data_IF_207224700552
#
_entry.id   IF_207224700552
#
_cell.length_a   1.000
_cell.length_b   1.000
_cell.length_c   1.000
_cell.angle_alpha   90.00
_cell.angle_beta   90.00
_cell.angle_gamma   90.00
#
_symmetry.space_group_name_H-M   'P 1'
#
loop_
_entity.id
_entity.type
_entity.pdbx_description
1 polymer ?
#
# COMPACT_ATOMS: atom_id res chain seq x y z
N UNK A 1 23.53 -61.70 -6.04
CA UNK A 1 22.43 -62.26 -5.77
C UNK A 1 21.57 -61.60 -4.56
N UNK A 2 20.28 -61.43 -4.86
CA UNK A 2 19.33 -60.88 -4.00
C UNK A 2 18.86 -61.61 -3.17
N UNK A 3 18.47 -61.23 -2.15
CA UNK A 3 16.65 -61.28 -1.07
C UNK A 3 17.19 -61.31 0.31
N UNK A 4 16.44 -60.97 1.01
CA UNK A 4 15.70 -59.78 0.94
C UNK A 4 14.83 -59.98 2.88
N UNK A 5 14.09 -59.26 2.85
CA UNK A 5 12.80 -59.00 4.25
C UNK A 5 13.42 -59.68 5.78
N UNK A 6 13.92 -57.99 6.36
CA UNK A 6 13.27 -58.00 7.76
C UNK A 6 12.25 -57.06 7.92
N UNK A 7 10.65 -57.15 8.03
CA UNK A 7 9.98 -56.34 8.62
C UNK A 7 10.03 -55.96 9.71
N UNK A 8 9.79 -54.75 10.44
CA UNK A 8 10.26 -54.04 11.82
C UNK A 8 8.45 -53.95 12.19
N UNK A 9 7.86 -54.80 13.25
CA UNK A 9 6.36 -54.26 13.82
C UNK A 9 6.76 -53.01 14.95
N UNK A 10 5.83 -52.51 14.95
CA UNK A 10 5.73 -51.43 16.07
C UNK A 10 5.80 -52.45 17.33
N UNK A 11 6.77 -51.41 18.20
CA UNK A 11 6.38 -51.68 19.57
C UNK A 11 6.08 -50.25 20.39
N UNK A 12 4.92 -49.90 21.35
CA UNK A 12 5.04 -49.00 21.76
C UNK A 12 6.18 -48.47 23.05
N UNK A 13 7.01 -47.98 23.47
CA UNK A 13 7.15 -47.61 24.45
C UNK A 13 6.60 -45.66 24.74
N UNK A 14 5.77 -46.01 26.76
CA UNK A 14 5.64 -45.05 26.91
C UNK A 14 6.35 -44.34 27.95
N UNK A 15 6.77 -43.09 26.80
CA UNK A 15 8.05 -42.62 28.13
C UNK A 15 6.95 -41.06 28.39
N UNK A 16 6.68 -41.12 29.95
CA UNK A 16 5.67 -39.32 30.38
C UNK A 16 6.73 -38.59 30.30
N UNK A 17 6.78 -37.61 29.70
CA UNK A 17 7.81 -36.68 30.06
C UNK A 17 6.82 -35.45 30.41
N UNK A 18 7.01 -34.82 31.89
CA UNK A 18 6.01 -34.14 31.92
C UNK A 18 6.75 -32.35 31.77
N UNK A 19 6.19 -31.91 30.50
CA UNK A 19 6.60 -30.07 30.40
C UNK A 19 5.47 -29.74 31.24
N UNK A 20 6.35 -28.97 32.11
CA UNK A 20 5.23 -27.52 32.62
C UNK A 20 5.03 -26.70 31.56
N UNK A 21 3.33 -26.47 31.84
CA UNK A 21 2.51 -25.83 30.77
C UNK A 21 3.21 -24.26 31.16
N UNK A 22 3.53 -23.49 30.18
CA UNK A 22 3.81 -22.13 30.34
C UNK A 22 2.96 -21.40 29.57
N UNK A 23 1.84 -20.76 30.76
CA UNK A 23 0.89 -20.11 30.36
C UNK A 23 1.36 -18.85 29.80
N UNK A 24 1.74 -18.55 28.73
CA UNK A 24 1.49 -16.53 27.96
C UNK A 24 0.46 -16.32 28.09
N UNK A 25 -0.23 -15.70 29.02
CA UNK A 25 -1.39 -14.79 29.02
C UNK A 25 -1.06 -13.64 28.14
N UNK A 26 -1.68 -13.78 26.90
CA UNK A 26 -2.01 -12.55 25.71
C UNK A 26 -3.04 -11.92 26.35
N UNK A 27 -3.11 -10.68 26.51
CA UNK A 27 -3.97 -10.01 26.78
C UNK A 27 -5.42 -9.65 25.60
N UNK A 28 -6.17 -10.28 25.51
CA UNK A 28 -7.49 -10.18 24.08
C UNK A 28 -8.04 -8.77 24.47
N UNK A 29 -7.27 -7.90 23.96
CA UNK A 29 -8.00 -6.33 23.99
C UNK A 29 -9.38 -6.54 23.19
N UNK A 30 -10.39 -7.06 23.38
CA UNK A 30 -11.62 -6.84 22.40
C UNK A 30 -12.48 -6.64 23.35
N UNK A 31 -12.58 -5.69 23.83
CA UNK A 31 -14.03 -5.21 24.37
C UNK A 31 -13.99 -3.71 25.00
N UNK A 32 -14.14 -2.83 24.62
CA UNK A 32 -14.91 -1.27 24.68
C UNK A 32 -14.41 -0.35 23.91
N UNK A 33 -15.50 -0.06 22.85
CA UNK A 33 -16.18 0.62 21.86
C UNK A 33 -17.61 0.64 21.23
N UNK A 34 -18.47 0.26 22.55
CA UNK A 34 -20.16 0.66 22.11
C UNK A 34 -20.39 1.12 23.20
N UNK A 35 -20.80 2.74 22.83
CA UNK A 35 -22.18 3.35 22.97
C UNK A 35 -21.44 4.75 22.67
N UNK A 36 -22.11 5.90 21.94
CA UNK A 36 -22.41 7.21 22.02
C UNK A 36 -23.63 7.64 22.10
N UNK A 37 -23.83 8.58 23.37
CA UNK A 37 -25.14 8.86 23.42
C UNK A 37 -25.85 9.97 22.58
N UNK A 38 -27.03 9.72 22.10
CA UNK A 38 -27.94 10.78 21.50
C UNK A 38 -28.33 11.52 22.41
N UNK A 39 -28.01 13.18 21.83
CA UNK A 39 -28.49 14.19 22.69
C UNK A 39 -29.85 14.92 21.94
N UNK A 40 -30.45 15.38 22.88
CA UNK A 40 -31.72 15.98 22.35
C UNK A 40 -32.36 16.85 23.63
N UNK A 41 -32.81 18.17 23.23
CA UNK A 41 -33.44 19.26 22.35
C UNK A 41 -33.56 20.15 22.72
N UNK A 42 -34.36 21.70 22.29
CA UNK A 42 -35.18 21.47 21.35
C UNK A 42 -34.86 23.12 21.22
N UNK A 43 -35.30 24.02 19.92
CA UNK A 43 -36.50 24.87 19.77
C UNK A 43 -36.18 26.15 19.02
N UNK A 44 -36.71 26.82 18.12
CA UNK A 44 -37.29 27.78 17.72
C UNK A 44 -36.88 29.71 18.05
N UNK A 45 -36.71 30.03 16.25
CA UNK A 45 -36.59 31.44 16.16
C UNK A 45 -36.60 32.14 14.73
N UNK A 46 -37.97 32.38 14.30
CA UNK A 46 -38.11 32.88 13.03
C UNK A 46 -37.73 34.71 12.91
N UNK A 47 -37.14 35.19 12.04
CA UNK A 47 -37.33 36.03 11.08
C UNK A 47 -37.80 36.33 9.43
N UNK A 48 -38.22 37.21 8.83
CA UNK A 48 -37.85 37.09 7.14
C UNK A 48 -38.39 38.25 6.57
N UNK A 49 -37.82 38.50 5.37
CA UNK A 49 -37.78 39.54 4.32
C UNK A 49 -37.84 38.78 3.39
N UNK A 50 -38.32 38.99 1.90
CA UNK A 50 -39.35 39.59 1.40
C UNK A 50 -38.58 40.57 0.34
N UNK A 51 -38.29 40.88 -1.08
CA UNK A 51 -39.26 40.31 -2.18
C UNK A 51 -39.14 40.39 -3.21
N UNK A 52 -40.26 39.84 -4.47
CA UNK A 52 -40.01 39.66 -5.94
C UNK A 52 -39.12 39.14 -6.65
N UNK A 53 -39.53 38.86 -7.48
CA UNK A 53 -39.58 38.08 -8.73
C UNK A 53 -38.89 38.88 -10.42
N UNK A 54 -38.28 38.67 -11.05
CA UNK A 54 -38.16 38.70 -12.36
C UNK A 54 -37.99 37.93 -13.30
N UNK A 55 -38.96 37.94 -14.70
CA UNK A 55 -38.99 37.26 -15.32
C UNK A 55 -37.97 36.91 -16.71
N UNK A 56 -37.80 35.25 -16.93
CA UNK A 56 -37.44 35.07 -18.57
C UNK A 56 -36.25 35.47 -19.04
N UNK A 57 -35.43 34.84 -19.49
CA UNK A 57 -34.70 34.55 -20.91
C UNK A 57 -34.16 33.65 -20.71
N UNK A 58 -35.01 32.62 -21.39
CA UNK A 58 -34.31 31.23 -21.69
C UNK A 58 -33.18 31.18 -22.89
N UNK A 59 -31.71 30.68 -22.25
CA UNK A 59 -31.14 30.42 -23.53
C UNK A 59 -30.80 28.90 -22.87
N UNK A 60 -30.41 27.83 -23.92
CA UNK A 60 -30.27 26.76 -23.66
C UNK A 60 -28.76 26.78 -22.69
N UNK A 61 -28.62 26.17 -21.73
CA UNK A 61 -26.90 26.17 -21.80
C UNK A 61 -26.99 24.60 -21.72
N UNK A 62 -26.14 24.24 -22.59
CA UNK A 62 -25.98 22.62 -22.27
C UNK A 62 -25.58 22.16 -21.08
N UNK A 63 -25.91 21.06 -20.65
CA UNK A 63 -25.74 20.92 -19.38
C UNK A 63 -24.54 20.13 -18.62
N UNK A 64 -24.30 20.12 -17.00
CA UNK A 64 -22.82 20.97 -16.30
C UNK A 64 -22.11 18.81 -17.15
N UNK A 65 -21.05 19.17 -17.80
CA UNK A 65 -20.19 18.19 -17.70
C UNK A 65 -20.38 17.66 -16.50
N UNK A 66 -19.33 16.05 -16.24
CA UNK A 66 -19.36 15.73 -15.33
C UNK A 66 -17.97 16.12 -14.83
N UNK A 67 -18.00 17.22 -14.33
CA UNK A 67 -16.68 17.60 -13.28
C UNK A 67 -16.47 17.21 -12.18
N UNK A 68 -15.58 16.17 -12.36
CA UNK A 68 -15.35 15.12 -11.40
C UNK A 68 -14.20 15.96 -10.22
N UNK A 69 -14.51 16.15 -9.11
CA UNK A 69 -13.70 16.54 -8.16
C UNK A 69 -12.35 16.10 -7.96
N UNK A 70 -11.48 16.46 -8.25
CA UNK A 70 -9.87 15.92 -8.15
C UNK A 70 -9.92 15.25 -6.59
N UNK A 71 -10.52 15.27 -5.72
CA UNK A 71 -10.25 15.00 -4.48
C UNK A 71 -11.32 14.01 -4.19
N UNK A 72 -11.95 13.49 -4.80
CA UNK A 72 -12.44 11.84 -5.12
C UNK A 72 -12.17 10.92 -5.94
N UNK A 73 -10.88 10.80 -5.93
CA UNK A 73 -10.07 9.98 -6.34
C UNK A 73 -9.12 9.36 -5.31
N UNK A 74 -10.12 7.90 -4.69
CA UNK A 74 -9.21 7.43 -3.42
C UNK A 74 -8.43 6.86 -3.79
N UNK A 75 -7.23 7.73 -3.35
CA UNK A 75 -5.55 6.70 -3.97
C UNK A 75 -5.81 6.07 -2.92
N UNK A 76 -5.53 4.89 -3.42
CA UNK A 76 -5.23 3.08 -2.88
C UNK A 76 -3.93 3.27 -2.19
N UNK A 77 -4.39 3.11 -0.78
CA UNK A 77 -2.79 3.48 0.18
C UNK A 77 -1.63 2.77 -0.70
N UNK A 78 -0.35 3.21 -0.58
CA UNK A 78 0.44 2.51 -0.79
C UNK A 78 1.66 1.83 0.09
N UNK A 79 1.86 0.86 -0.61
CA UNK A 79 3.17 0.09 0.44
C UNK A 79 4.16 1.15 0.81
N UNK A 80 4.61 0.55 2.39
CA UNK A 80 5.75 1.62 2.20
C UNK A 80 7.02 1.79 1.95
N UNK A 81 7.36 0.87 1.33
CA UNK A 81 8.16 0.90 0.10
C UNK A 81 8.09 2.42 -1.22
N UNK A 82 7.05 2.75 -0.96
CA UNK A 82 6.83 3.56 -2.01
C UNK A 82 6.16 5.00 -1.15
N UNK A 83 6.57 4.85 -0.11
CA UNK A 83 6.15 6.21 0.85
C UNK A 83 7.72 6.89 1.18
N UNK A 84 7.49 8.06 0.41
CA UNK A 84 8.58 9.31 0.89
C UNK A 84 8.59 9.63 2.85
N UNK A 85 9.53 9.05 3.24
CA UNK A 85 9.52 8.94 4.74
C UNK A 85 9.71 10.64 5.19
N UNK A 86 9.30 10.53 6.46
CA UNK A 86 9.15 11.77 7.53
C UNK A 86 10.38 12.38 7.64
N UNK A 87 12.13 11.97 7.40
CA UNK A 87 13.29 12.29 7.41
C UNK A 87 13.56 13.04 6.21
N UNK A 88 12.99 13.00 5.39
CA UNK A 88 13.22 12.81 3.47
C UNK A 88 12.90 14.10 3.41
N UNK A 89 13.55 15.40 2.77
CA UNK A 89 13.04 16.38 2.09
C UNK A 89 13.26 16.73 0.78
N UNK A 90 11.99 16.80 0.11
CA UNK A 90 12.43 16.88 -1.63
C UNK A 90 13.01 18.50 -1.84
N UNK A 91 13.79 17.92 -2.53
CA UNK A 91 14.69 18.82 -3.40
C UNK A 91 14.07 18.98 -4.36
N UNK A 92 13.71 18.35 -5.68
CA UNK A 92 13.00 18.84 -6.42
C UNK A 92 11.71 18.25 -7.21
N UNK A 93 10.87 18.13 -7.37
CA UNK A 93 9.79 17.46 -7.10
C UNK A 93 9.84 16.84 -8.59
N UNK A 94 10.29 17.31 -10.03
CA UNK A 94 10.56 16.58 -11.45
C UNK A 94 11.65 16.14 -11.71
N UNK A 95 12.46 16.09 -10.27
CA UNK A 95 13.63 15.08 -10.90
C UNK A 95 13.55 13.55 -9.51
N UNK A 96 12.52 13.78 -8.91
CA UNK A 96 11.97 12.61 -7.73
C UNK A 96 13.31 12.46 -6.89
N UNK A 97 14.49 13.49 -6.44
CA UNK A 97 15.49 13.96 -5.43
C UNK A 97 15.15 14.19 -4.04
N UNK A 98 15.55 13.79 -3.33
CA UNK A 98 15.69 14.08 -1.81
C UNK A 98 16.72 14.31 -0.59
N UNK A 99 16.36 15.28 0.32
CA UNK A 99 17.96 15.48 1.15
C UNK A 99 17.61 14.70 2.18
N UNK A 100 18.80 14.32 3.06
CA UNK A 100 18.55 13.27 3.83
C UNK A 100 19.79 13.16 5.01
N UNK A 101 20.14 13.76 5.63
CA UNK A 101 21.27 13.78 6.98
C UNK A 101 21.68 11.93 7.51
N UNK A 102 22.85 12.12 7.55
CA UNK A 102 23.70 10.68 7.31
C UNK A 102 24.90 10.82 7.91
N UNK A 103 25.27 9.72 8.49
CA UNK A 103 26.84 10.05 9.11
C UNK A 103 27.48 10.56 7.99
N UNK A 104 28.88 10.87 8.04
CA UNK A 104 29.62 11.12 6.65
C UNK A 104 30.49 9.47 6.47
N UNK A 105 30.62 9.17 7.37
CA UNK A 105 31.31 7.54 6.64
C UNK A 105 30.49 6.78 6.39
N UNK A 106 29.22 6.91 6.22
CA UNK A 106 28.10 6.27 5.64
C UNK A 106 27.71 6.85 4.23
N UNK A 107 28.46 7.78 3.45
CA UNK A 107 27.50 8.56 2.68
C UNK A 107 27.81 7.50 1.22
N UNK A 108 29.14 6.95 1.36
CA UNK A 108 29.69 6.19 0.23
C UNK A 108 28.93 4.90 -0.22
N UNK A 109 27.62 4.54 0.93
CA UNK A 109 27.13 3.30 0.81
C UNK A 109 25.50 3.69 0.01
N UNK A 110 25.14 5.01 0.07
CA UNK A 110 24.74 5.27 -0.53
C UNK A 110 24.38 5.48 -1.79
N UNK A 111 23.27 4.79 -2.69
CA UNK A 111 23.33 4.69 -4.40
C UNK A 111 23.27 6.33 -5.28
N UNK A 112 24.97 6.49 -5.84
CA UNK A 112 24.97 8.00 -6.45
C UNK A 112 25.00 9.35 -5.47
N UNK A 113 25.16 9.16 -4.52
CA UNK A 113 24.70 10.51 -3.69
C UNK A 113 25.05 11.56 -4.23
N UNK A 114 24.97 12.98 -3.98
CA UNK A 114 25.26 14.72 -4.10
C UNK A 114 26.13 14.75 -2.37
N UNK A 115 27.01 14.82 -2.22
CA UNK A 115 26.98 15.69 -0.83
C UNK A 115 26.68 17.18 -1.29
N UNK A 116 25.68 17.85 -0.28
CA UNK A 116 25.63 19.41 -0.31
C UNK A 116 26.25 20.22 1.12
N UNK A 117 26.63 19.62 2.08
CA UNK A 117 27.02 19.96 3.00
C UNK A 117 27.58 19.46 4.62
N UNK A 118 28.17 19.29 5.39
CA UNK A 118 29.09 18.77 6.34
C UNK A 118 28.47 19.52 7.35
N UNK A 119 27.89 19.06 8.76
CA UNK A 119 27.81 19.95 9.40
C UNK A 119 28.58 19.36 10.97
N UNK A 120 29.85 19.61 11.30
CA UNK A 120 30.71 19.48 12.10
C UNK A 120 30.42 19.17 13.50
N UNK A 121 29.30 19.83 13.66
CA UNK A 121 28.87 20.04 15.48
C UNK A 121 28.09 18.74 15.49
N UNK A 122 26.65 18.43 14.48
CA UNK A 122 26.16 16.93 14.71
C UNK A 122 27.16 15.69 14.27
N UNK A 123 27.98 16.11 13.44
CA UNK A 123 28.75 14.65 12.74
C UNK A 123 27.90 13.83 12.07
N UNK A 124 26.97 15.46 11.18
CA UNK A 124 26.44 14.64 10.07
C UNK A 124 26.37 15.29 8.56
N UNK A 125 26.23 14.84 7.51
CA UNK A 125 26.34 15.52 5.92
C UNK A 125 24.82 15.19 5.48
N UNK A 126 24.43 16.36 4.92
CA UNK A 126 23.47 16.43 4.14
C UNK A 126 23.91 16.10 2.73
N UNK A 127 22.90 14.83 2.71
CA UNK A 127 23.22 14.47 1.18
C UNK A 127 21.72 14.86 -0.11
N UNK A 128 22.13 14.74 -1.31
CA UNK A 128 21.00 14.23 -2.30
C UNK A 128 21.09 13.07 -2.54
N UNK A 129 19.74 12.08 -2.73
CA UNK A 129 19.58 11.06 -3.33
C UNK A 129 18.54 11.02 -3.43
N UNK A 130 17.79 9.78 -4.21
CA UNK A 130 16.83 9.47 -4.85
C UNK A 130 15.97 9.27 -3.60
N UNK A 131 14.68 9.83 -3.52
CA UNK A 131 13.68 9.68 -2.45
C UNK A 131 13.03 8.26 -2.72
N UNK A 132 13.09 7.91 -1.16
CA UNK A 132 12.31 6.55 -0.97
C UNK A 132 11.34 6.21 -1.81
N UNK A 133 10.93 4.91 -2.51
CA UNK A 133 10.28 4.42 -3.72
C UNK A 133 11.00 5.15 -4.88
N UNK A 134 12.12 5.56 -4.91
CA UNK A 134 13.15 5.33 -6.61
C UNK A 134 14.12 4.89 -6.47
N UNK A 135 14.93 4.35 -7.59
CA UNK A 135 16.12 3.62 -7.66
C UNK A 135 16.56 4.61 -8.49
N UNK A 136 18.21 4.89 -8.09
CA UNK A 136 18.80 5.70 -8.81
C UNK A 136 19.86 4.69 -10.00
N UNK A 137 19.88 5.46 -11.15
CA UNK A 137 20.37 5.64 -12.19
C UNK A 137 21.22 6.02 -12.59
N UNK A 138 22.87 6.23 -13.41
CA UNK A 138 23.48 7.36 -14.26
C UNK A 138 23.27 7.18 -15.79
N UNK A 139 23.01 7.86 -16.01
CA UNK A 139 22.61 8.43 -17.84
C UNK A 139 23.70 9.70 -17.91
N UNK A 140 24.48 9.39 -18.71
CA UNK A 140 25.23 10.42 -19.34
C UNK A 140 26.41 11.31 -18.21
N UNK A 141 26.59 10.58 -16.71
CA UNK A 141 26.99 11.08 -15.69
C UNK A 141 26.24 11.49 -14.59
N UNK A 142 24.63 12.21 -14.94
CA UNK A 142 23.94 12.71 -14.27
C UNK A 142 23.05 11.85 -13.47
N UNK A 143 22.47 11.56 -12.00
CA UNK A 143 21.30 10.99 -11.71
C UNK A 143 20.02 10.91 -11.71
N UNK A 144 19.49 10.23 -12.16
CA UNK A 144 18.11 9.86 -12.76
C UNK A 144 17.64 8.91 -11.84
N UNK A 145 16.90 9.39 -11.30
CA UNK A 145 15.34 8.92 -9.83
C UNK A 145 14.37 8.72 -10.72
N UNK A 146 14.40 7.21 -11.03
CA UNK A 146 13.58 6.21 -11.35
C UNK A 146 11.85 5.90 -10.81
N UNK A 147 11.01 5.57 -10.58
CA UNK A 147 10.24 5.40 -9.94
C UNK A 147 10.09 3.26 -9.65
N UNK A 148 10.16 3.05 -8.55
CA UNK A 148 9.78 1.30 -8.41
C UNK A 148 8.23 0.96 -8.52
N UNK A 149 8.58 0.02 -9.02
CA UNK A 149 7.13 -0.45 -8.88
C UNK A 149 7.50 -2.14 -9.23
N UNK A 150 6.38 -2.94 -9.30
CA UNK A 150 6.36 -4.39 -9.95
C UNK A 150 5.08 -4.42 -10.87
N UNK A 151 5.20 -3.31 -11.75
CA UNK A 151 4.42 -3.49 -13.16
C UNK A 151 4.19 -4.32 -13.97
N UNK A 152 4.10 -5.08 -14.21
CA UNK A 152 4.34 -6.49 -16.11
C UNK A 152 3.44 -5.52 -17.03
N UNK A 153 4.27 -5.40 -18.05
CA UNK A 153 3.78 -4.84 -19.29
C UNK A 153 3.26 -3.45 -18.66
N UNK A 154 4.02 -2.51 -18.27
CA UNK A 154 3.57 -1.29 -17.70
C UNK A 154 4.57 -0.62 -16.86
N UNK A 155 4.93 0.62 -17.10
CA UNK A 155 6.15 1.48 -16.19
C UNK A 155 4.99 2.07 -14.92
N UNK A 156 6.08 2.69 -14.15
CA UNK A 156 5.78 4.13 -12.89
C UNK A 156 5.70 5.04 -13.45
N UNK A 157 5.19 5.91 -13.38
CA UNK A 157 5.54 7.53 -13.13
C UNK A 157 5.94 7.68 -11.76
N UNK A 158 5.03 7.08 -10.82
CA UNK A 158 5.23 7.39 -8.97
C UNK A 158 5.41 6.03 -8.58
N UNK A 159 5.88 5.89 -7.76
CA UNK A 159 6.00 4.71 -6.84
C UNK A 159 4.79 4.05 -6.63
N UNK A 160 4.97 2.30 -6.84
CA UNK A 160 3.41 1.28 -6.86
C UNK A 160 2.66 1.80 -7.85
N UNK A 161 2.57 2.91 -8.88
CA UNK A 161 1.52 3.20 -9.70
C UNK A 161 2.21 2.93 -11.20
N UNK A 162 1.68 1.30 -11.54
CA UNK A 162 1.61 1.35 -12.91
C UNK A 162 0.41 2.17 -14.14
N UNK A 163 1.74 2.42 -14.84
CA UNK A 163 1.11 3.22 -16.61
C UNK A 163 0.80 2.39 -17.37
N UNK A 164 0.33 1.42 -17.87
CA UNK A 164 0.37 0.47 -18.67
C UNK A 164 1.11 0.56 -20.22
N UNK A 165 1.89 0.07 -20.57
CA UNK A 165 2.29 0.30 -22.23
C UNK A 165 1.24 0.03 -23.11
N UNK A 166 1.61 0.57 -24.50
CA UNK A 166 0.85 0.37 -25.23
C UNK A 166 0.44 -0.72 -25.79
N UNK A 167 -1.13 -0.96 -26.03
CA UNK A 167 -1.63 -2.08 -26.15
C UNK A 167 -2.05 -3.09 -25.15
N UNK A 168 -1.77 -2.48 -23.87
CA UNK A 168 -1.85 -3.08 -22.42
C UNK A 168 -3.07 -2.19 -21.12
N UNK A 169 -3.77 -2.48 -20.96
CA UNK A 169 -4.55 -1.90 -20.21
C UNK A 169 -4.68 -2.39 -18.35
N UNK A 170 -5.03 -1.15 -17.93
CA UNK A 170 -5.11 -1.48 -16.01
C UNK A 170 -6.80 -2.47 -16.05
N UNK A 171 -6.65 -3.50 -15.38
CA UNK A 171 -7.71 -4.44 -15.00
C UNK A 171 -8.27 -4.22 -13.33
N UNK A 172 -9.22 -4.35 -12.94
CA UNK A 172 -9.88 -4.66 -11.95
C UNK A 172 -8.61 -4.71 -10.80
N UNK A 173 -7.96 -5.42 -10.66
CA UNK A 173 -6.79 -5.56 -9.65
C UNK A 173 -5.55 -4.76 -10.25
N UNK A 174 -5.67 -3.60 -10.51
CA UNK A 174 -4.54 -2.51 -10.91
C UNK A 174 -3.50 -3.19 -12.11
N UNK A 175 -3.56 -4.32 -12.20
CA UNK A 175 -2.41 -4.93 -13.45
C UNK A 175 -2.31 -4.88 -14.52
N UNK A 176 -1.65 -4.68 -15.30
CA UNK A 176 -1.55 -4.12 -16.89
C UNK A 176 -2.00 -5.51 -17.87
N UNK A 177 -2.64 -5.70 -18.41
CA UNK A 177 -2.99 -6.97 -18.97
C UNK A 177 -3.27 -6.84 -20.58
N UNK A 178 -2.84 -7.43 -21.42
CA UNK A 178 -3.31 -7.72 -22.72
C UNK A 178 -4.71 -7.12 -23.24
N UNK A 179 -4.45 -5.93 -24.37
CA UNK A 179 -5.49 -5.12 -24.91
C UNK A 179 -5.35 -5.31 -26.57
N UNK A 180 -6.55 -5.52 -26.99
CA UNK A 180 -6.14 -5.32 -29.06
C UNK A 180 -5.66 -4.33 -29.03
N UNK A 181 -4.64 -4.27 -30.49
CA UNK A 181 -4.22 -5.74 -31.43
C UNK A 181 -3.63 -6.42 -30.17
N UNK A 182 -2.76 -6.53 -29.59
CA UNK A 182 -2.02 -7.47 -28.98
C UNK A 182 -2.37 -8.71 -28.26
N UNK A 183 -3.93 -8.93 -27.95
CA UNK A 183 -4.54 -10.14 -27.43
C UNK A 183 -5.20 -9.48 -26.30
N UNK A 184 -6.39 -10.46 -26.10
CA UNK A 184 -7.01 -10.01 -24.64
C UNK A 184 -7.09 -10.48 -23.31
N UNK A 185 -7.38 -10.14 -22.09
CA UNK A 185 -7.04 -11.19 -20.90
C UNK A 185 -8.61 -11.79 -20.87
N UNK A 186 -8.65 -13.19 -20.95
CA UNK A 186 -9.92 -13.75 -21.09
C UNK A 186 -10.70 -13.64 -22.18
N UNK A 187 -10.27 -13.41 -23.08
CA UNK A 187 -10.73 -13.69 -24.66
C UNK A 187 -10.42 -13.38 -26.33
N UNK A 188 -10.48 -13.07 -27.21
CA UNK A 188 -9.65 -12.83 -28.18
C UNK A 188 -10.21 -11.32 -28.60
N UNK A 189 -9.23 -11.54 -29.64
CA UNK A 189 -8.89 -10.10 -30.56
C UNK A 189 -10.64 -9.83 -31.69
N UNK A 190 -10.97 -8.98 -32.17
CA UNK A 190 -12.02 -9.11 -32.71
C UNK A 190 -11.32 -7.99 -33.91
N UNK A 191 -12.01 -7.91 -35.29
CA UNK A 191 -11.09 -7.23 -36.20
C UNK A 191 -11.77 -5.43 -36.07
N UNK A 192 -12.33 -5.20 -35.33
CA UNK A 192 -12.82 -3.81 -34.75
C UNK A 192 -11.87 -3.35 -33.83
N UNK A 193 -11.04 -4.45 -33.10
CA UNK A 193 -10.15 -4.21 -32.01
C UNK A 193 -10.83 -4.24 -30.74
N UNK A 194 -11.94 -5.04 -30.61
CA UNK A 194 -12.75 -5.33 -29.29
C UNK A 194 -11.88 -6.34 -29.04
N UNK A 195 -12.26 -6.41 -27.56
CA UNK A 195 -12.11 -7.86 -27.12
C UNK A 195 -13.30 -9.03 -27.31
N UNK A 196 -13.75 -9.75 -27.77
CA UNK A 196 -14.54 -11.06 -27.56
C UNK A 196 -14.21 -11.64 -26.28
N UNK A 197 -14.99 -11.71 -25.23
CA UNK A 197 -14.53 -12.36 -23.93
C UNK A 197 -14.97 -14.27 -24.43
N UNK A 198 -14.06 -14.95 -23.83
CA UNK A 198 -14.85 -16.46 -23.45
C UNK A 198 -15.82 -16.68 -22.72
N UNK A 199 -16.51 -17.67 -22.55
CA UNK A 199 -17.52 -17.74 -22.01
C UNK A 199 -17.46 -18.08 -20.97
N UNK A 200 -18.72 -17.49 -19.69
CA UNK A 200 -18.59 -17.12 -18.34
C UNK A 200 -17.39 -15.67 -18.17
N UNK A 201 -17.10 -15.08 -18.79
CA UNK A 201 -16.18 -13.94 -18.74
C UNK A 201 -17.49 -12.57 -19.83
N UNK A 202 -17.69 -11.15 -19.45
CA UNK A 202 -18.26 -10.08 -19.56
C UNK A 202 -17.19 -9.12 -20.45
N UNK A 203 -17.21 -8.14 -21.09
CA UNK A 203 -16.46 -6.93 -21.51
C UNK A 203 -16.65 -6.11 -20.28
N UNK A 204 -15.38 -5.20 -20.19
CA UNK A 204 -15.28 -3.82 -19.36
C UNK A 204 -16.12 -3.53 -19.66
N UNK A 205 -16.85 -2.26 -19.11
CA UNK A 205 -17.12 -1.03 -19.09
C UNK A 205 -16.17 0.25 -20.48
N UNK A 206 -14.95 -0.29 -20.70
CA UNK A 206 -13.60 0.39 -21.44
C UNK A 206 -13.62 -0.21 -22.89
N UNK A 207 -14.54 -1.44 -22.65
CA UNK A 207 -13.94 -2.57 -23.79
C UNK A 207 -13.27 -3.23 -24.33
N UNK A 208 -11.94 -2.80 -23.48
CA UNK A 208 -10.80 -3.22 -23.47
C UNK A 208 -10.20 -5.18 -23.07
N UNK A 209 -10.83 -5.33 -21.97
CA UNK A 209 -10.58 -6.45 -21.47
C UNK A 209 -11.75 -7.35 -20.89
N UNK A 210 -11.58 -8.32 -20.67
CA UNK A 210 -12.89 -9.38 -20.45
C UNK A 210 -12.95 -9.88 -18.66
N UNK A 211 -13.79 -8.96 -17.60
CA UNK A 211 -13.90 -9.86 -15.98
C UNK A 211 -14.94 -10.76 -15.86
N UNK A 212 -14.42 -11.73 -15.31
CA UNK A 212 -15.36 -12.62 -15.05
C UNK A 212 -16.63 -12.39 -14.45
N UNK A 213 -17.71 -13.42 -14.58
CA UNK A 213 -19.20 -12.91 -14.19
C UNK A 213 -19.43 -14.24 -12.91
N UNK A 214 -19.87 -13.49 -11.87
CA UNK A 214 -20.85 -14.33 -11.08
C UNK A 214 -22.16 -13.97 -10.81
N UNK A 215 -22.81 -15.16 -11.53
CA UNK A 215 -24.59 -14.58 -11.72
C UNK A 215 -24.77 -14.61 -10.24
N UNK A 216 -24.47 -15.05 -8.80
CA UNK A 216 -25.04 -14.44 -7.78
C UNK A 216 -24.42 -13.19 -7.35
N UNK A 217 -23.34 -12.91 -7.72
CA UNK A 217 -22.34 -12.25 -7.30
C UNK A 217 -21.15 -12.22 -5.92
N UNK A 218 -20.53 -11.05 -5.77
CA UNK A 218 -19.68 -11.90 -4.23
C UNK A 218 -19.97 -11.13 -3.63
N UNK A 219 -21.15 -10.89 -2.85
CA UNK A 219 -21.88 -10.63 -1.76
C UNK A 219 -21.28 -8.56 -2.18
N UNK A 220 -22.09 -7.88 -1.12
CA UNK A 220 -22.00 -6.52 -1.36
C UNK A 220 -20.42 -5.63 -0.89
N UNK A 221 -19.61 -6.59 -0.39
CA UNK A 221 -18.61 -6.05 0.47
C UNK A 221 -17.17 -5.93 -0.69
N UNK A 222 -16.69 -4.56 -1.04
CA UNK A 222 -15.49 -4.23 -2.00
C UNK A 222 -14.43 -5.32 -1.87
N UNK A 223 -14.26 -5.53 -0.56
CA UNK A 223 -13.47 -6.93 -0.43
C UNK A 223 -13.66 -7.92 -0.78
N UNK A 224 -14.70 -8.56 -1.88
CA UNK A 224 -14.54 -9.26 -2.50
C UNK A 224 -14.87 -9.58 -4.19
N UNK A 225 -13.97 -9.89 -5.01
CA UNK A 225 -14.23 -10.14 -6.14
C UNK A 225 -14.64 -10.80 -7.40
N UNK A 226 -15.26 -11.18 -8.19
CA UNK A 226 -15.17 -12.33 -9.32
C UNK A 226 -13.34 -12.32 -9.55
N UNK A 227 -12.80 -13.98 -8.85
CA UNK A 227 -11.71 -13.71 -9.34
C UNK A 227 -11.88 -14.59 -10.85
N UNK A 228 -12.62 -15.40 -11.02
CA UNK A 228 -12.66 -16.59 -12.23
C UNK A 228 -14.16 -16.47 -12.40
N UNK A 229 -14.47 -17.22 -13.26
CA UNK A 229 -16.07 -17.17 -13.54
C UNK A 229 -17.02 -17.99 -12.22
N UNK A 230 -17.87 -17.41 -11.92
CA UNK A 230 -18.73 -18.50 -10.80
C UNK A 230 -17.78 -18.17 -9.46
N UNK A 231 -16.72 -17.70 -9.51
CA UNK A 231 -15.91 -18.11 -8.60
C UNK A 231 -15.46 -16.69 -7.80
N UNK A 232 -15.88 -16.18 -6.56
CA UNK A 232 -15.56 -14.91 -5.52
C UNK A 232 -14.37 -15.72 -4.95
N UNK A 233 -13.39 -14.73 -4.81
CA UNK A 233 -12.02 -14.20 -4.15
C UNK A 233 -12.29 -12.86 -3.59
N UNK A 234 -11.19 -12.58 -2.74
CA UNK A 234 -11.02 -11.98 -2.11
C UNK A 234 -10.17 -10.77 -3.13
N UNK A 235 -10.47 -8.70 -3.18
CA UNK A 235 -10.03 -8.02 -4.10
C UNK A 235 -8.29 -8.11 -3.62
N UNK A 236 -7.43 -7.68 -4.69
CA UNK A 236 -5.89 -7.37 -4.17
C UNK A 236 -5.67 -6.53 -3.02
N UNK A 237 -4.95 -6.92 -2.30
CA UNK A 237 -4.92 -6.56 -1.07
C UNK A 237 -5.77 -7.11 0.39
N UNK A 238 -6.08 -8.05 0.17
CA UNK A 238 -7.49 -8.36 0.93
C UNK A 238 -6.81 -10.07 0.78
N UNK A 239 -6.55 -10.88 2.02
CA UNK A 239 -6.59 -12.25 2.11
C UNK A 239 -7.52 -12.65 2.73
N UNK A 240 -7.77 -14.24 2.21
CA UNK A 240 -9.06 -15.15 3.25
C UNK A 240 -8.55 -15.40 4.43
N UNK A 241 -9.76 -15.09 5.84
CA UNK A 241 -9.56 -15.82 7.29
C UNK A 241 -10.01 -16.29 7.35
N UNK A 242 -10.48 -17.03 8.84
CA UNK A 242 -11.77 -17.20 9.47
C UNK A 242 -12.95 -16.69 9.97
N UNK A 243 -12.34 -15.28 9.67
CA UNK A 243 -12.99 -13.91 9.61
C UNK A 243 -13.56 -13.29 8.18
N UNK A 244 -13.09 -14.15 6.82
CA UNK A 244 -13.28 -13.64 5.47
C UNK A 244 -12.35 -13.14 4.96
N UNK A 245 -12.50 -12.05 3.80
CA UNK A 245 -11.46 -11.64 3.15
C UNK A 245 -11.00 -10.12 3.79
N UNK A 246 -9.84 -10.19 4.63
CA UNK A 246 -9.20 -8.87 5.73
C UNK A 246 -8.09 -8.63 4.76
N UNK A 247 -7.64 -6.96 5.64
CA UNK A 247 -6.75 -6.40 4.59
C UNK A 247 -5.48 -6.82 4.91
N UNK A 248 -4.48 -6.97 3.91
CA UNK A 248 -3.02 -7.11 4.33
C UNK A 248 -2.90 -5.21 4.50
N UNK A 249 -1.50 -5.51 5.39
CA UNK A 249 -0.38 -4.13 5.45
C UNK A 249 0.92 -4.81 5.41
N UNK A 250 1.62 -4.15 4.45
CA UNK A 250 2.83 -4.80 3.77
C UNK A 250 3.98 -3.43 3.90
N UNK A 251 4.84 -3.31 5.58
CA UNK A 251 4.49 -4.60 6.44
C UNK A 251 3.58 -4.53 7.51
N UNK A 252 3.35 -5.09 8.83
CA UNK A 252 2.45 -4.88 9.40
C UNK A 252 2.30 -3.95 10.35
N UNK A 253 1.34 -2.98 10.44
CA UNK A 253 0.84 -2.17 11.17
C UNK A 253 1.77 -1.45 12.63
N UNK A 254 2.48 -2.70 13.18
CA UNK A 254 3.14 -2.67 14.19
C UNK A 254 2.27 -2.56 15.75
N UNK A 255 3.30 -2.18 16.30
CA UNK A 255 2.46 -1.97 18.13
C UNK A 255 1.45 -1.09 18.28
N UNK A 256 0.81 -1.57 18.52
CA UNK A 256 -0.55 -0.61 19.14
C UNK A 256 -1.30 0.11 17.45
N UNK A 257 -1.24 -0.62 16.18
CA UNK A 257 -1.76 -0.13 15.05
C UNK A 257 -2.79 -1.67 14.79
N UNK A 258 -3.64 -1.39 13.84
CA UNK A 258 -4.85 -2.46 13.27
C UNK A 258 -4.76 -2.09 12.12
N UNK A 259 -4.64 -2.92 10.85
CA UNK A 259 -4.81 -2.81 9.75
C UNK A 259 -6.27 -2.83 9.35
N UNK A 260 -6.64 -1.29 9.04
CA UNK A 260 -8.13 -1.34 8.92
C UNK A 260 -8.22 -1.35 7.33
N UNK A 261 -7.51 -1.30 5.94
CA UNK A 261 -7.57 -1.48 4.69
C UNK A 261 -6.29 -1.85 4.49
N UNK A 262 -6.05 -2.34 3.17
CA UNK A 262 -5.18 -2.51 2.38
C UNK A 262 -4.27 -1.23 2.41
N UNK A 263 -3.01 -1.90 3.46
CA UNK A 263 -1.68 -0.79 3.70
C UNK A 263 -2.16 0.49 4.21
N UNK A 264 -3.22 0.47 5.33
CA UNK A 264 -3.89 1.66 5.52
C UNK A 264 -4.28 1.19 7.43
N UNK A 265 -3.03 1.77 7.99
CA UNK A 265 -2.77 1.64 9.73
C UNK A 265 -4.21 2.05 9.99
N UNK A 266 -4.71 1.75 10.97
CA UNK A 266 -5.48 2.83 12.45
C UNK A 266 -4.51 2.83 13.82
N UNK A 267 -4.51 4.12 14.12
CA UNK A 267 -3.20 4.06 15.49
C UNK A 267 -3.65 4.16 17.12
N UNK A 268 -3.31 3.59 17.83
CA UNK A 268 -4.38 3.43 19.27
C UNK A 268 -3.51 4.85 19.48
N UNK A 269 -4.43 5.33 20.80
CA UNK A 269 -4.20 6.53 21.44
C UNK A 269 -2.48 6.08 21.78
N UNK A 270 -2.22 6.98 21.46
CA UNK A 270 -0.50 6.80 21.83
C UNK A 270 0.42 6.42 21.10
N UNK A 271 -0.09 6.52 20.02
CA UNK A 271 0.64 5.54 18.53
C UNK A 271 0.26 7.07 17.33
N UNK A 272 1.57 7.16 16.51
CA UNK A 272 1.02 7.93 15.29
C UNK A 272 1.42 7.51 14.05
N UNK A 273 0.93 7.49 13.33
CA UNK A 273 0.97 7.32 11.91
C UNK A 273 2.24 7.40 11.30
N UNK A 274 3.28 6.87 11.65
CA UNK A 274 4.94 7.87 10.44
C UNK A 274 5.47 6.41 9.89
N UNK A 275 6.01 6.60 8.08
CA UNK A 275 6.47 6.05 7.27
C UNK A 275 5.77 4.88 7.43
N UNK A 276 4.47 5.19 6.91
CA UNK A 276 3.13 4.20 6.62
C UNK A 276 2.88 3.06 7.67
N UNK A 277 3.41 3.01 9.29
CA UNK A 277 3.29 2.33 10.61
C UNK A 277 2.98 2.82 12.01
N UNK A 278 2.33 2.16 12.39
CA UNK A 278 1.62 3.03 14.37
C UNK A 278 3.22 3.01 14.82
N UNK A 279 3.53 4.45 15.27
CA UNK A 279 4.53 4.33 16.17
C UNK A 279 4.52 4.74 17.42
N UNK A 280 4.81 4.73 18.51
CA UNK A 280 5.19 5.25 19.84
C UNK A 280 6.14 6.78 18.95
N UNK A 281 6.21 7.55 20.21
CA UNK A 281 7.15 8.51 20.19
C UNK A 281 8.30 7.74 20.54
N UNK A 282 9.85 8.55 19.80
CA UNK A 282 10.62 7.81 19.95
C UNK A 282 12.00 8.66 20.53
N UNK A 283 12.37 8.39 21.45
CA UNK A 283 13.87 9.79 21.84
C UNK A 283 15.23 9.36 20.74
N UNK A 284 15.57 8.13 19.90
CA UNK A 284 16.32 8.27 18.78
C UNK A 284 15.35 8.17 17.55
N UNK A 285 16.51 8.33 16.81
CA UNK A 285 16.63 8.76 15.52
C UNK A 285 16.37 7.90 14.65
N UNK A 286 15.38 7.12 14.30
CA UNK A 286 15.14 5.80 14.10
C UNK A 286 14.90 6.00 12.46
N UNK A 287 15.48 6.95 11.46
CA UNK A 287 15.06 6.91 10.10
C UNK A 287 16.11 5.57 9.61
N UNK A 288 14.85 5.44 8.48
CA UNK A 288 15.31 3.40 7.95
C UNK A 288 14.88 2.59 8.78
N UNK A 289 14.16 3.00 9.62
CA UNK A 289 13.38 1.71 10.78
C UNK A 289 12.00 1.61 10.90
N UNK A 290 11.71 1.23 12.14
CA UNK A 290 10.49 1.37 12.96
C UNK A 290 10.86 1.25 14.27
N UNK A 291 10.66 2.56 15.15
CA UNK A 291 10.45 2.63 16.57
C UNK A 291 9.62 1.38 17.52
N UNK A 292 10.30 0.56 17.97
CA UNK A 292 9.23 -0.70 18.62
C UNK A 292 9.69 -0.20 20.20
N UNK A 293 10.22 0.49 20.24
CA UNK A 293 10.11 1.15 21.92
C UNK A 293 11.26 2.46 21.92
N UNK A 294 11.50 3.15 22.93
CA UNK A 294 11.72 4.70 22.95
C UNK A 294 13.20 4.66 22.60
N UNK A 295 13.74 3.94 23.06
CA UNK A 295 15.61 3.68 22.61
C UNK A 295 15.97 2.00 21.88
N UNK A 296 14.83 1.93 21.35
CA UNK A 296 14.88 0.80 20.13
C UNK A 296 14.28 0.87 18.82
N UNK A 297 15.57 1.09 17.67
CA UNK A 297 14.55 1.39 16.47
C UNK A 297 14.90 -0.75 16.62
N UNK A 298 14.19 -1.02 15.26
CA UNK A 298 14.02 -2.31 14.25
C UNK A 298 14.25 -1.88 12.86
N UNK A 299 15.89 -1.59 12.28
CA UNK A 299 16.22 -1.52 10.74
C UNK A 299 15.19 -2.27 9.76
N UNK A 300 14.79 -1.23 8.46
CA UNK A 300 14.47 -1.98 7.03
C UNK A 300 15.23 -3.13 6.80
N UNK A 301 14.78 -3.45 6.01
CA UNK A 301 16.08 -4.41 4.84
C UNK A 301 17.10 -4.04 4.21
N UNK A 302 18.17 -3.66 4.24
CA UNK A 302 19.46 -3.57 3.93
C UNK A 302 19.81 -2.31 4.47
N UNK A 303 19.38 -2.14 5.78
CA UNK A 303 19.78 -1.31 6.57
C UNK A 303 20.59 -2.01 8.00
N UNK A 304 21.13 -1.43 8.44
CA UNK A 304 21.64 -1.58 9.74
C UNK A 304 21.56 -0.18 11.00
N UNK A 305 21.93 -0.68 12.26
CA UNK A 305 21.52 0.66 13.33
C UNK A 305 23.32 1.14 13.58
N UNK A 306 23.31 2.31 13.16
CA UNK A 306 24.76 2.81 13.80
C UNK A 306 24.74 3.30 14.94
N UNK A 307 25.41 2.91 15.58
CA UNK A 307 25.52 3.16 17.32
C UNK A 307 26.07 4.93 17.36
N UNK A 308 26.39 5.55 16.38
CA UNK A 308 27.21 6.60 16.47
C UNK A 308 26.16 7.73 16.63
N UNK A 309 24.88 7.67 16.21
CA UNK A 309 24.46 8.49 15.27
C UNK A 309 22.69 8.17 15.90
N UNK A 310 22.65 7.53 16.24
CA UNK A 310 20.95 6.21 16.44
C UNK A 310 20.49 6.17 15.72
N UNK A 311 21.44 5.85 13.94
CA UNK A 311 19.69 5.47 12.96
C UNK A 311 20.18 4.63 12.01
N UNK A 312 19.43 4.02 11.38
CA UNK A 312 19.68 3.08 10.49
C UNK A 312 20.50 3.60 8.97
N UNK A 313 21.32 3.14 8.74
CA UNK A 313 22.33 3.15 7.58
C UNK A 313 22.03 1.82 6.98
N UNK A 314 22.90 2.55 5.10
CA UNK A 314 22.58 1.06 4.89
C UNK A 314 23.48 -0.06 5.06
N UNK A 315 23.73 -0.90 4.59
CA UNK A 315 25.13 -2.23 5.09
C UNK A 315 25.94 -1.88 4.10
#
# INVERSE_FOLDING_TARGET
>A
MWLRDLGIRLSFFHLMVCLPSIYTNVPNYSDRYNRRPVSQDPGVGTYGRGYIENRQLSYNRPGPANFQDPRSVELQPKRREYLIRSHETQSDRGQHKCRIWVPPDTVEKYQYPSVIQTDQANRLSLIEVCCTGYSASRLMGVTVCRAQCGCQNGSCKIPGECECYEGFVRNDNGDCVFACPLGCQNGQCYLDGSCQCDPGYKLDETRRFCRPICSSGCGSSPRHNCTEPEVCGCSKGYQLTDDGCQPVCEPDCGIGGLCKDNNLCDCAPGYNLRDGVCQADCYQKCNNGVCVSRNRCICDPGYAYHEQSTMCVPV
#
